data_IF_693319496938
#
_entry.id   IF_693319496938
#
_cell.length_a   1.000
_cell.length_b   1.000
_cell.length_c   1.000
_cell.angle_alpha   90.00
_cell.angle_beta   90.00
_cell.angle_gamma   90.00
#
_symmetry.space_group_name_H-M   'P 1'
#
loop_
_entity.id
_entity.type
_entity.pdbx_description
1 polymer ?
#
# COMPACT_ATOMS: atom_id res chain seq x y z
N UNK A 1 -31.36 -13.24 13.09
CA UNK A 1 -29.74 -12.76 13.44
C UNK A 1 -29.45 -12.82 12.10
N UNK A 2 -29.41 -12.09 10.71
CA UNK A 2 -28.78 -12.08 9.86
C UNK A 2 -27.31 -11.69 10.12
N UNK A 3 -25.91 -12.46 9.60
CA UNK A 3 -24.69 -12.29 10.11
C UNK A 3 -24.17 -11.11 8.76
N UNK A 4 -23.39 -9.86 9.16
CA UNK A 4 -22.82 -8.91 8.15
C UNK A 4 -22.00 -9.87 7.13
N UNK A 5 -22.66 -9.41 5.72
CA UNK A 5 -22.63 -9.92 4.73
C UNK A 5 -21.11 -9.49 4.48
N UNK A 6 -20.04 -10.24 4.54
CA UNK A 6 -18.63 -9.59 4.02
C UNK A 6 -18.23 -9.13 2.62
N UNK A 7 -19.80 -9.51 1.58
CA UNK A 7 -19.57 -9.30 0.04
C UNK A 7 -19.25 -7.91 -0.30
N UNK A 8 -18.14 -7.32 0.18
CA UNK A 8 -17.99 -6.24 -0.36
C UNK A 8 -15.83 -5.74 -0.24
N UNK A 9 -15.86 -6.64 0.22
CA UNK A 9 -14.03 -6.54 -0.63
C UNK A 9 -13.55 -7.26 -1.78
N UNK A 10 -14.75 -7.32 -2.44
CA UNK A 10 -14.60 -8.41 -3.49
C UNK A 10 -13.70 -7.74 -4.56
N UNK A 11 -13.63 -6.05 -4.79
CA UNK A 11 -13.05 -5.62 -6.08
C UNK A 11 -12.20 -4.47 -5.72
N UNK A 12 -10.83 -5.02 -4.97
CA UNK A 12 -9.87 -4.34 -4.91
C UNK A 12 -9.01 -4.57 -6.17
N UNK A 13 -8.95 -4.04 -7.00
CA UNK A 13 -7.97 -4.33 -7.79
C UNK A 13 -7.00 -3.68 -7.77
N UNK A 14 -5.80 -4.09 -8.89
CA UNK A 14 -4.61 -3.50 -8.16
C UNK A 14 -4.44 -2.39 -8.83
N UNK A 15 -5.34 -1.89 -10.01
CA UNK A 15 -5.55 -0.44 -10.56
C UNK A 15 -6.48 0.40 -9.63
N UNK A 16 -7.53 0.04 -8.96
CA UNK A 16 -8.24 0.81 -7.95
C UNK A 16 -7.08 0.80 -6.45
N UNK A 17 -6.31 0.18 -6.09
CA UNK A 17 -5.18 0.57 -5.29
C UNK A 17 -4.11 1.71 -5.73
N UNK A 18 -3.62 1.91 -7.01
CA UNK A 18 -2.74 2.17 -7.90
C UNK A 18 -3.68 3.76 -7.88
N UNK A 19 -4.45 3.90 -8.08
CA UNK A 19 -5.84 4.93 -8.56
C UNK A 19 -5.82 5.84 -7.03
N UNK A 20 -5.91 5.19 -6.08
CA UNK A 20 -6.26 5.57 -4.80
C UNK A 20 -4.73 6.05 -3.84
N UNK A 21 -3.47 4.88 -4.42
CA UNK A 21 -2.17 6.15 -3.86
C UNK A 21 -1.99 7.12 -4.52
N UNK A 22 -2.27 7.18 -6.16
CA UNK A 22 -2.22 8.58 -7.01
C UNK A 22 -2.66 9.54 -6.50
N UNK A 23 -4.60 9.54 -5.84
CA UNK A 23 -5.04 10.36 -5.37
C UNK A 23 -4.79 11.38 -4.49
N UNK A 24 -4.02 10.47 -3.08
CA UNK A 24 -3.39 10.93 -2.51
C UNK A 24 -2.13 12.30 -2.44
N UNK A 25 -2.55 13.09 -1.52
CA UNK A 25 -1.95 14.77 -1.94
C UNK A 25 -0.15 14.41 -1.35
N UNK A 26 0.40 15.03 -1.74
CA UNK A 26 2.05 14.85 -2.08
C UNK A 26 2.74 14.53 -0.11
N UNK A 27 2.06 14.97 0.74
CA UNK A 27 2.63 14.83 2.39
C UNK A 27 1.82 13.26 2.40
N UNK A 28 0.32 12.96 1.91
CA UNK A 28 0.06 11.28 2.09
C UNK A 28 0.34 10.18 1.69
N UNK A 29 0.73 10.78 -0.12
CA UNK A 29 2.46 9.71 -0.28
C UNK A 29 3.38 9.58 0.36
N UNK A 30 3.83 10.78 0.73
CA UNK A 30 5.05 10.90 1.56
C UNK A 30 5.46 9.67 2.85
N UNK A 31 3.89 9.99 3.55
CA UNK A 31 3.29 9.43 4.94
C UNK A 31 3.53 7.92 4.12
N UNK A 32 3.00 7.45 3.46
CA UNK A 32 2.89 6.25 3.13
C UNK A 32 4.20 5.66 2.62
N UNK A 33 4.73 5.80 2.10
CA UNK A 33 5.93 5.79 2.01
C UNK A 33 6.93 5.63 3.13
N UNK A 34 7.13 6.62 4.11
CA UNK A 34 7.79 6.54 5.42
C UNK A 34 7.19 4.93 5.90
N UNK A 35 5.63 4.95 6.16
CA UNK A 35 5.26 3.31 6.65
C UNK A 35 5.63 2.31 5.90
N UNK A 36 5.42 2.12 4.59
CA UNK A 36 6.22 1.08 3.86
C UNK A 36 7.67 0.72 4.47
N UNK A 37 8.20 1.73 4.21
CA UNK A 37 9.64 1.38 4.59
C UNK A 37 10.20 1.29 6.08
N UNK A 38 9.42 1.64 6.78
CA UNK A 38 9.44 1.27 8.24
C UNK A 38 8.65 0.39 9.12
N UNK A 39 7.81 -0.50 7.97
CA UNK A 39 7.01 -1.88 8.00
C UNK A 39 8.01 -2.76 7.30
N UNK A 40 9.09 -2.72 6.44
CA UNK A 40 9.70 -3.31 5.59
C UNK A 40 11.19 -3.89 6.56
N UNK A 41 11.36 -2.55 7.87
CA UNK A 41 12.38 -2.69 9.05
C UNK A 41 11.95 -4.37 9.87
N UNK A 42 11.08 -4.07 10.26
CA UNK A 42 10.90 -4.93 11.31
C UNK A 42 9.88 -6.34 10.75
N UNK A 43 9.75 -6.54 9.78
CA UNK A 43 9.04 -7.70 9.23
C UNK A 43 10.45 -8.82 8.95
N UNK A 44 10.38 -9.88 8.87
CA UNK A 44 11.37 -10.71 8.07
C UNK A 44 11.91 -10.46 6.81
N UNK A 45 13.23 -10.87 6.98
CA UNK A 45 13.91 -10.51 5.72
C UNK A 45 13.19 -10.52 4.28
N UNK A 46 12.53 -11.43 4.07
CA UNK A 46 11.93 -11.62 2.45
C UNK A 46 10.75 -10.83 2.51
N UNK A 47 10.09 -11.22 3.32
CA UNK A 47 8.71 -10.09 3.53
C UNK A 47 9.33 -8.51 3.44
N UNK A 48 10.34 -7.88 4.61
CA UNK A 48 10.65 -6.52 4.59
C UNK A 48 11.50 -6.35 2.95
N UNK A 49 12.24 -7.22 2.09
CA UNK A 49 12.97 -6.72 1.02
C UNK A 49 11.28 -6.61 0.08
N UNK A 50 10.19 -7.51 0.03
CA UNK A 50 8.89 -7.00 -0.74
C UNK A 50 8.64 -5.73 -0.61
N UNK A 51 8.71 -5.28 0.78
CA UNK A 51 8.20 -4.31 1.40
C UNK A 51 8.84 -2.89 0.80
N UNK A 52 10.01 -3.50 0.72
CA UNK A 52 11.35 -2.17 0.43
C UNK A 52 11.01 -1.49 -0.96
N UNK A 53 10.84 -2.56 -1.74
CA UNK A 53 10.79 -2.71 -3.06
C UNK A 53 9.71 -2.25 -3.54
N UNK A 54 8.34 -2.25 -3.11
CA UNK A 54 7.22 -1.45 -3.04
C UNK A 54 7.21 -0.65 -2.92
N UNK A 55 7.96 0.27 -2.41
CA UNK A 55 7.97 1.50 -1.32
C UNK A 55 8.87 2.32 -2.58
N UNK A 56 9.78 1.63 -3.34
CA UNK A 56 10.72 2.04 -4.06
C UNK A 56 10.10 2.56 -5.71
N UNK A 57 9.22 1.41 -5.72
CA UNK A 57 8.33 1.49 -7.07
C UNK A 57 7.56 2.31 -6.85
N UNK A 58 6.90 2.44 -6.04
CA UNK A 58 5.96 4.04 -5.74
C UNK A 58 6.33 4.71 -5.73
N UNK A 59 7.61 5.42 -5.03
CA UNK A 59 8.16 6.55 -5.40
C UNK A 59 8.68 7.17 -6.73
N UNK A 60 9.40 5.87 -7.52
CA UNK A 60 9.02 5.87 -9.07
C UNK A 60 8.10 6.69 -9.57
N UNK A 61 7.11 5.88 -9.25
CA UNK A 61 5.44 6.16 -10.53
C UNK A 61 4.99 7.26 -9.71
N UNK A 62 5.11 8.04 -8.40
CA UNK A 62 4.25 8.70 -7.93
C UNK A 62 5.45 10.35 -7.69
N UNK A 63 6.45 10.25 -8.09
CA UNK A 63 7.44 11.55 -8.80
C UNK A 63 7.11 11.86 -9.95
#
# INVERSE_FOLDING_TARGET
MSKPNLSHMDDITPNTLFDAVKSLSPRGRGELLAFLRATAIQLPPEDGETMARIADILELLLD
#
